data_IF_919957321549
#
_entry.id   IF_919957321549
#
_cell.length_a   1.000
_cell.length_b   1.000
_cell.length_c   1.000
_cell.angle_alpha   90.00
_cell.angle_beta   90.00
_cell.angle_gamma   90.00
#
_symmetry.space_group_name_H-M   'P 1'
#
loop_
_entity.id
_entity.type
_entity.pdbx_description
1 polymer ?
#
# COMPACT_ATOMS: atom_id res chain seq x y z
N UNK A 1 -8.54 28.11 15.05
CA UNK A 1 -8.10 26.91 15.36
C UNK A 1 -7.98 26.35 16.88
N UNK A 2 -8.18 27.34 17.54
CA UNK A 2 -8.41 26.27 19.24
C UNK A 2 -10.15 25.58 19.10
N UNK A 3 -11.43 26.06 18.35
CA UNK A 3 -12.24 25.70 18.40
C UNK A 3 -11.96 24.21 18.07
N UNK A 4 -11.68 23.88 16.22
CA UNK A 4 -11.43 22.53 16.02
C UNK A 4 -11.05 21.77 17.05
N UNK A 5 -9.65 22.05 17.69
CA UNK A 5 -9.31 21.05 18.26
C UNK A 5 -9.67 20.98 19.88
N UNK A 6 -10.55 21.76 20.34
CA UNK A 6 -11.38 21.49 21.43
C UNK A 6 -12.61 20.09 21.12
N UNK A 7 -13.18 20.99 19.86
CA UNK A 7 -13.90 19.61 19.25
C UNK A 7 -13.80 18.26 18.79
N UNK A 8 -12.45 18.28 18.42
CA UNK A 8 -11.28 17.04 18.32
C UNK A 8 -11.43 16.14 19.28
N UNK A 9 -10.97 16.78 20.61
CA UNK A 9 -10.89 16.25 21.80
C UNK A 9 -12.01 15.90 22.67
N UNK A 10 -13.00 16.23 22.08
CA UNK A 10 -14.27 16.25 22.56
C UNK A 10 -15.01 15.00 22.24
N UNK A 11 -14.80 14.29 21.07
CA UNK A 11 -14.50 12.94 20.53
C UNK A 11 -13.31 12.27 21.07
N UNK A 12 -13.09 12.18 22.09
CA UNK A 12 -11.70 11.51 22.31
C UNK A 12 -10.07 11.61 21.52
N UNK A 13 -10.31 12.26 20.47
CA UNK A 13 -8.97 12.68 19.87
C UNK A 13 -7.66 13.26 20.96
N UNK A 14 -6.81 13.78 20.44
CA UNK A 14 -5.46 14.68 21.26
C UNK A 14 -5.30 14.80 19.95
N UNK A 15 -4.88 16.27 19.96
CA UNK A 15 -3.96 16.90 19.20
C UNK A 15 -2.56 17.85 19.70
N UNK A 16 -1.37 17.61 19.08
CA UNK A 16 -0.12 17.98 19.49
C UNK A 16 0.21 19.00 18.37
N UNK A 17 -0.18 19.77 19.60
CA UNK A 17 0.37 22.23 18.51
C UNK A 17 1.16 22.27 17.89
N UNK A 18 2.24 21.21 18.37
CA UNK A 18 3.95 21.83 17.83
C UNK A 18 3.87 20.70 16.01
N UNK A 19 3.78 19.70 16.61
CA UNK A 19 3.78 18.93 15.51
C UNK A 19 3.06 18.37 14.62
N UNK A 20 1.97 19.47 14.82
CA UNK A 20 0.17 19.13 14.29
C UNK A 20 -0.02 17.58 14.20
N UNK A 21 0.36 16.45 14.75
CA UNK A 21 -0.14 15.29 14.71
C UNK A 21 -1.88 14.82 15.65
N UNK A 22 -2.64 14.42 15.03
CA UNK A 22 -3.56 14.46 15.53
C UNK A 22 -4.22 12.81 15.73
N UNK A 23 -4.31 12.51 16.93
CA UNK A 23 -4.31 10.86 17.46
C UNK A 23 -5.78 10.75 17.93
N UNK A 24 -5.99 9.56 17.42
CA UNK A 24 -7.47 8.94 17.75
C UNK A 24 -7.63 7.67 18.05
N UNK A 25 -7.73 7.28 19.38
CA UNK A 25 -7.63 6.11 19.99
C UNK A 25 -8.70 5.24 20.96
N UNK A 26 -9.38 3.83 20.53
CA UNK A 26 -10.42 3.25 21.14
C UNK A 26 -11.93 3.98 20.69
N UNK A 27 -11.60 4.39 19.85
CA UNK A 27 -12.84 5.53 19.50
C UNK A 27 -13.61 4.70 18.42
N UNK A 28 -15.09 5.09 19.27
CA UNK A 28 -15.87 4.54 17.84
C UNK A 28 -16.62 6.12 17.03
N UNK A 29 -15.77 6.10 16.09
CA UNK A 29 -16.19 7.45 15.35
C UNK A 29 -17.15 7.69 14.63
N UNK A 30 -18.42 8.01 14.99
CA UNK A 30 -19.34 8.14 14.55
C UNK A 30 -19.63 9.03 12.94
N UNK A 31 -20.93 9.42 12.91
CA UNK A 31 -21.30 9.58 11.80
C UNK A 31 -21.28 11.32 11.75
N UNK A 32 -21.42 11.80 13.21
CA UNK A 32 -21.58 13.54 13.74
C UNK A 32 -19.69 13.59 13.74
N UNK A 33 -19.04 12.86 14.49
CA UNK A 33 -17.88 12.94 14.55
C UNK A 33 -17.03 13.08 13.41
N UNK A 34 -17.43 12.49 11.94
CA UNK A 34 -16.71 12.25 10.94
C UNK A 34 -17.32 13.71 10.12
N UNK A 35 -18.41 14.42 9.96
CA UNK A 35 -18.71 15.62 9.97
C UNK A 35 -18.32 16.66 10.48
N UNK A 36 -17.75 16.58 11.58
CA UNK A 36 -17.21 17.49 12.13
C UNK A 36 -15.76 17.56 11.59
N UNK A 37 -15.13 16.72 11.40
CA UNK A 37 -13.78 16.53 11.35
C UNK A 37 -14.20 16.65 9.53
N UNK A 38 -14.58 16.43 8.77
CA UNK A 38 -14.75 16.94 7.30
C UNK A 38 -14.94 18.77 7.41
N UNK A 39 -15.79 19.49 8.27
CA UNK A 39 -16.04 20.48 8.61
C UNK A 39 -14.73 21.30 8.82
N UNK A 40 -13.85 20.30 9.81
CA UNK A 40 -12.52 21.46 10.11
C UNK A 40 -11.71 21.21 9.69
N UNK A 41 -11.52 20.18 8.89
CA UNK A 41 -10.51 19.95 7.65
C UNK A 41 -10.80 20.52 6.49
N UNK A 42 -11.74 20.58 5.85
CA UNK A 42 -12.37 21.76 4.62
C UNK A 42 -12.09 23.21 4.92
N UNK A 43 -12.24 23.30 6.51
CA UNK A 43 -12.02 25.17 7.17
C UNK A 43 -10.88 25.38 7.46
N UNK A 44 -9.64 24.72 7.31
CA UNK A 44 -8.10 24.82 7.59
C UNK A 44 -7.87 24.53 8.93
N UNK A 45 -8.41 23.49 9.40
CA UNK A 45 -8.22 22.61 10.49
C UNK A 45 -6.83 21.48 9.71
N UNK A 46 -5.18 22.91 10.46
CA UNK A 46 -4.38 21.83 10.20
C UNK A 46 -3.83 20.68 10.85
N UNK A 47 -3.90 19.70 10.21
CA UNK A 47 -3.53 18.61 10.60
C UNK A 47 -2.24 17.88 9.78
N UNK A 48 -0.94 17.49 10.21
CA UNK A 48 0.01 17.26 9.30
C UNK A 48 -0.26 15.77 8.99
N UNK A 49 -0.29 14.91 10.32
CA UNK A 49 -0.79 13.56 10.16
C UNK A 49 -1.74 12.99 11.34
N UNK A 50 -2.67 12.22 10.80
CA UNK A 50 -3.48 11.75 11.79
C UNK A 50 -3.60 10.12 12.18
N UNK A 51 -3.50 9.91 13.24
CA UNK A 51 -3.11 8.25 13.65
C UNK A 51 -4.41 7.72 14.40
N UNK A 52 -4.94 7.01 13.88
CA UNK A 52 -6.20 6.33 14.06
C UNK A 52 -5.61 4.79 14.83
N UNK A 53 -6.31 4.78 15.60
CA UNK A 53 -5.53 3.28 16.48
C UNK A 53 -6.75 2.65 17.11
N UNK A 54 -6.97 1.50 17.12
CA UNK A 54 -8.59 0.48 17.73
C UNK A 54 -10.11 1.33 17.52
N UNK A 55 -9.66 1.80 16.27
CA UNK A 55 -11.25 2.81 16.05
C UNK A 55 -11.93 1.72 15.59
N UNK A 56 -13.29 2.29 15.40
CA UNK A 56 -14.57 2.16 14.44
C UNK A 56 -15.08 2.88 13.87
N UNK A 57 -15.34 2.88 12.51
CA UNK A 57 -15.81 3.40 11.80
C UNK A 57 -17.29 3.16 10.98
N UNK A 58 -17.97 3.18 10.17
CA UNK A 58 -19.25 2.60 9.12
C UNK A 58 -18.48 3.34 8.00
N UNK A 59 -18.52 2.30 7.14
CA UNK A 59 -17.79 1.80 5.93
C UNK A 59 -18.74 3.61 4.70
N UNK A 60 -19.83 4.09 5.23
CA UNK A 60 -19.95 5.50 4.31
C UNK A 60 -19.37 6.45 4.88
N UNK A 61 -19.43 6.31 5.94
CA UNK A 61 -18.53 8.06 6.66
C UNK A 61 -17.21 7.68 6.55
N UNK A 62 -16.37 6.75 6.62
CA UNK A 62 -14.80 6.56 6.49
C UNK A 62 -14.69 6.73 4.76
N UNK A 63 -15.43 6.48 3.84
CA UNK A 63 -15.44 6.92 2.41
C UNK A 63 -15.03 8.60 2.33
N UNK A 64 -15.98 9.21 3.15
CA UNK A 64 -16.74 10.91 3.19
C UNK A 64 -15.44 11.15 4.21
N UNK A 65 -14.37 10.78 4.92
CA UNK A 65 -13.75 11.21 5.68
C UNK A 65 -12.16 10.86 4.77
N UNK A 66 -12.17 9.70 3.80
CA UNK A 66 -10.86 9.72 3.01
C UNK A 66 -11.27 10.79 2.46
N UNK A 67 -11.96 10.97 1.13
CA UNK A 67 -12.36 12.00 0.09
C UNK A 67 -11.84 12.89 0.23
N UNK A 68 -12.23 13.83 1.93
CA UNK A 68 -11.55 14.93 2.46
C UNK A 68 -10.04 14.86 2.94
N UNK A 69 -9.68 13.61 3.43
CA UNK A 69 -8.01 13.90 3.86
C UNK A 69 -7.23 14.11 2.74
N UNK A 70 -7.87 12.87 1.54
CA UNK A 70 -6.81 12.72 0.36
C UNK A 70 -7.01 13.81 -0.91
N UNK A 71 -8.13 14.78 -0.74
CA UNK A 71 -8.39 15.53 -2.08
C UNK A 71 -8.39 17.16 -1.80
N UNK A 72 -8.95 17.43 -0.07
CA UNK A 72 -9.12 18.43 0.17
C UNK A 72 -8.55 19.22 1.91
N UNK A 73 -7.68 18.10 2.51
CA UNK A 73 -6.72 18.43 3.34
C UNK A 73 -5.71 19.26 3.28
N UNK A 74 -5.01 18.83 4.62
CA UNK A 74 -3.46 19.22 5.09
C UNK A 74 -2.77 17.82 5.39
N UNK A 75 -3.98 16.79 5.82
CA UNK A 75 -3.18 15.80 5.71
C UNK A 75 -1.85 15.17 5.35
N UNK A 76 -1.00 15.17 5.62
CA UNK A 76 0.29 14.24 4.68
C UNK A 76 0.49 12.84 4.77
N UNK A 77 -0.24 12.55 5.96
CA UNK A 77 0.57 10.96 6.76
C UNK A 77 -1.04 10.69 7.47
N UNK A 78 -1.67 9.65 6.76
CA UNK A 78 -2.68 8.76 7.38
C UNK A 78 -1.91 7.37 7.94
N UNK A 79 -2.44 7.31 9.07
CA UNK A 79 -1.69 5.51 9.57
C UNK A 79 -2.89 5.36 10.54
N UNK A 80 -3.25 4.22 10.06
CA UNK A 80 -4.55 3.29 10.25
C UNK A 80 -4.01 2.27 11.11
N UNK A 81 -4.21 1.52 12.46
CA UNK A 81 -4.04 0.63 13.29
C UNK A 81 -5.20 -0.25 13.96
N UNK A 82 -5.67 -1.49 13.66
CA UNK A 82 -6.19 -2.10 13.63
C UNK A 82 -8.28 -1.28 13.79
N UNK A 83 -8.43 -0.59 12.65
CA UNK A 83 -9.40 0.03 12.63
C UNK A 83 -10.44 -1.13 11.96
N UNK A 84 -11.78 -0.83 12.67
CA UNK A 84 -12.61 -1.99 11.95
C UNK A 84 -13.72 -0.97 11.37
N UNK A 85 -13.94 -1.30 9.70
CA UNK A 85 -14.75 -0.89 9.02
C UNK A 85 -16.56 -1.83 9.48
N UNK A 86 -17.22 -0.78 9.18
CA UNK A 86 -18.61 -1.69 10.14
C UNK A 86 -19.62 -1.02 8.63
N UNK A 87 -20.46 -2.27 8.46
CA UNK A 87 -21.52 -1.95 7.07
C UNK A 87 -22.70 -1.38 7.98
N UNK A 88 -23.65 -0.16 7.31
CA UNK A 88 -24.49 0.36 7.54
C UNK A 88 -25.38 -0.23 8.50
N UNK A 89 -25.49 -1.69 9.01
CA UNK A 89 -25.98 -2.64 10.43
C UNK A 89 -25.03 -2.76 11.18
N UNK A 90 -24.33 -1.98 11.44
CA UNK A 90 -22.92 -1.80 12.44
C UNK A 90 -22.01 -3.40 12.43
N UNK A 91 -22.58 -4.02 11.68
CA UNK A 91 -21.62 -5.34 11.31
C UNK A 91 -20.24 -5.24 10.72
N UNK A 92 -18.95 -5.67 11.35
CA UNK A 92 -17.87 -5.51 11.34
C UNK A 92 -17.68 -6.51 9.35
N UNK A 93 -17.48 -5.32 8.40
CA UNK A 93 -17.22 -5.71 7.30
C UNK A 93 -15.69 -6.30 6.85
N UNK A 94 -14.52 -5.03 7.51
CA UNK A 94 -13.28 -6.06 7.49
C UNK A 94 -12.29 -5.02 8.71
N UNK A 95 -11.43 -5.40 8.70
CA UNK A 95 -10.50 -4.60 9.72
C UNK A 95 -9.30 -4.30 8.95
N UNK A 96 -9.02 -3.11 8.67
CA UNK A 96 -7.80 -2.66 8.16
C UNK A 96 -6.57 -3.07 9.21
N UNK A 97 -5.53 -3.56 9.46
CA UNK A 97 -4.81 -3.51 10.97
C UNK A 97 -3.59 -3.17 11.36
N UNK A 98 -2.68 -3.01 9.70
CA UNK A 98 -1.23 -1.12 9.80
C UNK A 98 -1.57 -1.16 8.50
N UNK A 99 -1.50 0.26 8.45
CA UNK A 99 -1.76 1.12 7.49
C UNK A 99 -0.75 2.53 7.20
N UNK A 100 0.06 2.99 6.47
CA UNK A 100 0.38 4.57 6.57
C UNK A 100 0.12 5.12 5.06
N UNK A 101 -0.84 5.46 4.66
CA UNK A 101 -0.59 6.26 3.49
C UNK A 101 -0.10 7.27 3.77
N UNK A 102 0.73 7.98 2.83
CA UNK A 102 1.66 9.35 2.66
C UNK A 102 0.70 10.21 1.21
N UNK A 103 0.27 11.32 1.55
CA UNK A 103 -0.02 12.19 0.66
C UNK A 103 1.34 13.59 0.12
N UNK A 104 2.07 13.50 -0.83
CA UNK A 104 3.05 14.34 -1.36
C UNK A 104 2.75 14.62 -2.80
N UNK A 105 2.60 15.97 -2.97
CA UNK A 105 3.14 16.02 -4.69
C UNK A 105 2.70 15.58 -5.65
N UNK A 106 1.76 15.19 -5.47
CA UNK A 106 0.70 14.39 -6.32
C UNK A 106 0.96 12.67 -6.72
N UNK A 107 1.61 12.60 -5.46
CA UNK A 107 2.19 11.03 -5.09
C UNK A 107 1.09 10.71 -3.91
N UNK A 108 0.61 9.17 -4.25
CA UNK A 108 0.00 8.65 -2.90
C UNK A 108 0.84 7.37 -2.93
N UNK A 109 1.56 7.55 -1.48
CA UNK A 109 2.40 6.37 -1.29
C UNK A 109 1.39 5.26 -0.06
N UNK A 110 1.22 3.99 0.03
CA UNK A 110 0.70 3.19 0.87
C UNK A 110 2.05 1.95 1.17
N UNK A 111 1.93 2.17 2.18
CA UNK A 111 2.33 0.79 3.07
C UNK A 111 1.49 -0.15 4.05
N UNK A 112 1.78 -1.31 4.06
CA UNK A 112 1.06 -2.36 4.97
C UNK A 112 2.39 -3.38 6.11
N UNK A 113 2.55 -2.77 7.17
CA UNK A 113 3.54 -3.90 7.86
C UNK A 113 3.04 -5.33 7.93
N UNK A 114 2.11 -5.51 7.79
CA UNK A 114 2.24 -7.56 7.97
C UNK A 114 1.97 -7.89 6.30
N UNK A 115 1.74 -9.11 6.48
CA UNK A 115 1.08 -10.15 5.28
C UNK A 115 -0.26 -9.23 4.74
N UNK A 116 -0.54 -9.16 3.98
CA UNK A 116 -1.82 -7.89 3.56
C UNK A 116 -3.48 -9.19 4.05
N UNK A 117 -3.66 -9.10 4.68
CA UNK A 117 -5.11 -9.16 4.93
C UNK A 117 -6.19 -8.75 3.85
N UNK A 118 -6.98 -9.32 3.86
CA UNK A 118 -8.26 -8.90 3.10
C UNK A 118 -8.85 -7.46 3.59
N UNK A 119 -8.38 -6.89 4.67
CA UNK A 119 -9.04 -5.84 5.26
C UNK A 119 -8.16 -4.54 4.66
N UNK A 120 -6.71 -5.28 4.41
CA UNK A 120 -6.14 -3.97 4.10
C UNK A 120 -5.90 -3.81 2.92
N UNK A 121 -6.69 -5.00 1.90
CA UNK A 121 -7.03 -4.85 0.55
C UNK A 121 -8.24 -3.69 0.21
N UNK A 122 -8.96 -3.93 1.36
CA UNK A 122 -10.43 -3.59 0.76
C UNK A 122 -9.88 -1.93 1.35
N UNK A 123 -9.09 -1.50 2.14
CA UNK A 123 -9.10 -0.14 2.81
C UNK A 123 -8.34 0.65 1.15
N UNK A 124 -7.03 -0.34 0.89
CA UNK A 124 -6.12 0.15 -0.37
C UNK A 124 -7.63 0.95 -1.72
N UNK A 125 -8.21 -0.33 -1.84
CA UNK A 125 -9.11 -0.29 -2.83
C UNK A 125 -9.97 1.67 -2.55
N UNK A 126 -10.05 1.52 -1.30
CA UNK A 126 -11.35 2.61 -1.08
C UNK A 126 -9.76 3.88 -0.91
N UNK A 127 -8.78 4.21 -1.01
CA UNK A 127 -7.85 5.12 -0.56
C UNK A 127 -8.17 5.21 -2.37
N UNK A 128 -7.77 4.10 -3.21
CA UNK A 128 -7.83 4.41 -5.03
C UNK A 128 -8.93 5.09 -4.87
N UNK A 129 -10.21 4.28 -5.06
CA UNK A 129 -11.32 4.74 -4.87
C UNK A 129 -11.84 6.41 -4.76
N UNK A 130 -11.43 7.14 -3.93
CA UNK A 130 -11.56 8.38 -3.02
C UNK A 130 -10.40 9.01 -4.12
N UNK A 131 -9.24 8.69 -4.57
CA UNK A 131 -8.58 9.38 -5.02
C UNK A 131 -8.97 10.13 -6.35
N UNK A 132 -8.55 11.50 -6.21
CA UNK A 132 -9.01 12.73 -7.57
C UNK A 132 -7.80 13.48 -8.03
N UNK A 133 -6.42 13.17 -7.19
CA UNK A 133 -5.35 14.42 -7.18
C UNK A 133 -3.98 14.00 -7.46
N UNK A 134 -3.55 12.75 -6.52
CA UNK A 134 -2.81 12.03 -6.99
C UNK A 134 -2.45 11.24 -8.10
N UNK A 135 -1.74 11.23 -8.89
CA UNK A 135 -1.30 10.80 -10.14
C UNK A 135 -0.06 9.69 -10.12
N UNK A 136 0.20 9.58 -9.58
CA UNK A 136 1.43 8.70 -9.00
C UNK A 136 1.02 7.80 -7.86
N UNK A 137 0.84 6.01 -7.71
CA UNK A 137 0.42 5.37 -6.39
C UNK A 137 1.92 4.48 -6.72
N UNK A 138 2.63 5.01 -5.36
CA UNK A 138 3.68 4.04 -4.63
C UNK A 138 2.97 3.37 -3.57
N UNK A 139 2.56 1.57 -4.14
CA UNK A 139 2.16 1.05 -2.93
C UNK A 139 3.19 -0.30 -2.73
N UNK A 140 3.45 -0.35 -1.58
CA UNK A 140 4.00 -1.73 -1.17
C UNK A 140 3.16 -2.61 0.11
N UNK A 141 2.79 -3.77 -0.60
CA UNK A 141 1.99 -4.99 0.54
C UNK A 141 2.61 -5.93 0.17
N UNK A 142 2.59 -7.07 1.26
CA UNK A 142 2.97 -8.43 1.15
C UNK A 142 1.59 -9.07 0.90
N UNK A 143 2.40 -10.07 0.03
CA UNK A 143 0.98 -11.37 0.28
C UNK A 143 -0.88 -10.69 -1.11
N UNK A 144 -0.41 -10.07 -2.10
CA UNK A 144 -2.01 -9.43 -1.96
C UNK A 144 -3.40 -10.83 -2.87
N UNK A 145 -3.35 -11.91 -2.18
CA UNK A 145 -3.72 -13.29 -2.77
C UNK A 145 -5.24 -13.35 -2.40
N UNK A 146 -6.26 -13.17 -3.69
CA UNK A 146 -7.58 -13.16 -3.48
C UNK A 146 -8.28 -11.98 -3.88
N UNK A 147 -7.44 -10.69 -4.12
CA UNK A 147 -8.00 -9.57 -3.89
C UNK A 147 -7.71 -8.74 -5.21
N UNK A 148 -7.15 -9.00 -5.78
CA UNK A 148 -6.13 -8.43 -6.86
C UNK A 148 -7.51 -8.14 -8.25
N UNK A 149 -8.50 -8.94 -7.69
CA UNK A 149 -9.71 -7.98 -8.86
C UNK A 149 -10.10 -6.67 -8.57
N UNK A 150 -10.50 -6.67 -7.44
CA UNK A 150 -10.98 -5.33 -6.22
C UNK A 150 -9.73 -4.26 -6.66
N UNK A 151 -8.75 -4.60 -6.07
CA UNK A 151 -7.03 -3.47 -6.59
C UNK A 151 -7.05 -3.19 -8.08
N UNK A 152 -7.38 -3.97 -8.97
CA UNK A 152 -7.26 -3.68 -10.24
C UNK A 152 -8.68 -2.77 -10.91
N UNK A 153 -9.73 -3.45 -9.71
CA UNK A 153 -11.08 -2.56 -10.62
C UNK A 153 -10.77 -0.95 -10.40
N UNK A 154 -10.42 -1.28 -9.05
CA UNK A 154 -10.02 0.60 -8.30
C UNK A 154 -9.01 1.12 -8.97
N UNK A 155 -8.09 0.58 -9.76
CA UNK A 155 -6.95 1.28 -10.56
C UNK A 155 -7.74 1.71 -11.29
N UNK A 156 -8.35 0.36 -12.20
CA UNK A 156 -9.11 1.04 -13.43
C UNK A 156 -9.85 1.85 -13.58
N UNK A 157 -10.70 1.78 -12.50
CA UNK A 157 -11.73 3.05 -12.21
C UNK A 157 -11.12 4.40 -12.35
N UNK A 158 -10.04 4.64 -11.45
CA UNK A 158 -8.90 5.88 -11.00
C UNK A 158 -8.32 6.39 -12.14
N UNK A 159 -9.31 7.36 -12.92
CA UNK A 159 -8.73 7.80 -14.39
C UNK A 159 -7.65 9.03 -13.99
N UNK A 160 -7.36 9.18 -12.98
CA UNK A 160 -6.42 9.95 -12.06
C UNK A 160 -4.66 9.79 -12.20
N UNK A 161 -4.63 8.19 -12.21
CA UNK A 161 -3.31 7.77 -11.63
C UNK A 161 -2.95 7.78 -13.12
N UNK A 162 -1.92 8.31 -13.66
CA UNK A 162 -1.21 7.96 -14.73
C UNK A 162 0.18 7.10 -14.93
N UNK A 163 0.97 7.37 -13.33
CA UNK A 163 2.21 6.47 -13.10
C UNK A 163 2.12 5.54 -11.86
N UNK A 164 2.17 4.42 -12.24
CA UNK A 164 1.68 3.08 -11.19
C UNK A 164 3.10 2.66 -10.65
N UNK A 165 3.38 2.57 -9.50
CA UNK A 165 4.68 1.79 -8.90
C UNK A 165 3.97 1.03 -8.04
N UNK A 166 4.11 -0.49 -8.19
CA UNK A 166 3.76 -1.45 -7.41
C UNK A 166 4.99 -1.87 -7.11
N UNK A 167 5.37 -2.08 -5.43
CA UNK A 167 6.06 -2.30 -5.47
C UNK A 167 5.87 -3.90 -4.12
N UNK A 168 5.81 -5.16 -4.97
CA UNK A 168 4.79 -6.07 -3.88
C UNK A 168 6.17 -6.97 -3.37
N UNK A 169 6.27 -7.62 -2.06
CA UNK A 169 7.03 -7.87 -1.26
C UNK A 169 6.31 -9.28 -1.30
N UNK A 170 6.95 -10.25 -1.86
CA UNK A 170 6.18 -12.14 -1.62
C UNK A 170 6.72 -12.69 -0.94
N UNK A 171 6.62 -13.63 -0.11
CA UNK A 171 7.42 -14.58 0.82
C UNK A 171 7.07 -15.80 0.73
N UNK A 172 7.86 -16.85 1.36
CA UNK A 172 7.40 -18.21 1.09
C UNK A 172 6.53 -18.73 0.66
N UNK A 173 6.86 -18.54 -1.04
CA UNK A 173 6.22 -18.71 -2.50
C UNK A 173 7.00 -20.27 -2.80
N UNK A 174 5.93 -21.24 -2.90
CA UNK A 174 6.19 -22.25 -3.36
C UNK A 174 5.56 -23.05 -4.41
N UNK A 175 6.27 -23.49 -5.43
CA UNK A 175 5.75 -23.87 -6.87
C UNK A 175 4.07 -24.77 -6.72
N UNK A 176 3.02 -24.34 -7.83
CA UNK A 176 1.74 -24.86 -8.12
C UNK A 176 1.15 -24.41 -6.37
N UNK A 177 1.55 -23.64 -5.62
CA UNK A 177 0.65 -23.01 -4.49
C UNK A 177 -0.28 -21.97 -4.81
N UNK A 178 -1.55 -21.39 -4.29
CA UNK A 178 -2.23 -20.47 -4.68
C UNK A 178 -1.63 -18.95 -5.01
N UNK A 179 -0.50 -19.07 -3.79
CA UNK A 179 0.30 -17.69 -3.98
C UNK A 179 0.99 -17.61 -5.34
N UNK A 180 1.55 -18.84 -5.62
CA UNK A 180 2.26 -18.01 -7.16
C UNK A 180 1.07 -18.12 -8.17
N UNK A 181 0.29 -18.78 -8.49
CA UNK A 181 -0.72 -18.71 -9.17
C UNK A 181 -1.42 -17.95 -9.50
N UNK A 182 -1.67 -16.73 -8.39
CA UNK A 182 -2.15 -15.65 -8.43
C UNK A 182 -0.99 -14.72 -9.02
N UNK A 183 -0.18 -14.85 -8.48
CA UNK A 183 1.13 -13.69 -9.31
C UNK A 183 1.23 -13.99 -10.18
N UNK A 184 1.27 -14.90 -11.31
CA UNK A 184 1.53 -15.22 -11.87
C UNK A 184 0.54 -14.18 -13.15
N UNK A 185 -1.13 -14.80 -12.73
CA UNK A 185 -1.79 -14.48 -13.49
C UNK A 185 -2.24 -12.80 -13.28
N UNK A 186 -1.50 -12.49 -12.13
CA UNK A 186 -1.68 -11.15 -12.15
C UNK A 186 -0.41 -10.28 -13.03
N UNK A 187 0.78 -10.79 -12.79
CA UNK A 187 1.94 -10.32 -14.09
C UNK A 187 1.50 -10.73 -15.49
N UNK A 188 1.07 -11.53 -16.04
CA UNK A 188 0.22 -11.73 -17.20
C UNK A 188 -0.95 -11.22 -17.92
N UNK A 189 -1.76 -10.63 -16.85
CA UNK A 189 -3.00 -9.70 -16.84
C UNK A 189 -2.82 -8.11 -16.35
N UNK A 190 -2.30 -7.99 -15.86
CA UNK A 190 -2.40 -6.75 -15.16
C UNK A 190 -1.04 -6.13 -15.51
N UNK A 191 -1.26 -4.85 -16.25
CA UNK A 191 0.03 -4.17 -15.91
C UNK A 191 0.86 -3.14 -15.26
N UNK A 192 0.52 -3.07 -13.88
CA UNK A 192 0.99 -2.40 -12.90
C UNK A 192 1.77 -2.74 -11.89
N UNK A 193 2.60 -4.04 -12.20
CA UNK A 193 3.20 -4.24 -10.78
C UNK A 193 4.72 -4.14 -11.79
N UNK A 194 4.92 -2.84 -11.17
CA UNK A 194 6.64 -2.42 -12.14
C UNK A 194 7.81 -2.94 -11.04
N UNK A 195 7.20 -2.99 -9.92
CA UNK A 195 8.64 -3.84 -8.56
C UNK A 195 8.44 -4.89 -8.34
N UNK A 196 8.95 -5.70 -8.12
CA UNK A 196 8.83 -7.10 -7.41
C UNK A 196 9.71 -7.25 -6.72
N UNK A 197 9.89 -7.32 -5.50
CA UNK A 197 10.48 -8.22 -4.48
C UNK A 197 10.01 -9.54 -3.81
N UNK A 198 10.73 -10.40 -4.30
CA UNK A 198 10.51 -11.91 -3.80
C UNK A 198 11.35 -12.45 -2.97
N UNK A 199 11.23 -13.32 -1.61
CA UNK A 199 11.80 -13.71 -0.18
C UNK A 199 11.72 -15.14 0.15
N UNK A 200 12.44 -15.64 0.25
CA UNK A 200 12.70 -16.84 0.82
C UNK A 200 11.43 -17.99 0.29
N UNK A 201 11.52 -17.93 -0.97
CA UNK A 201 10.85 -18.64 -1.92
C UNK A 201 11.49 -19.88 -3.03
N UNK A 202 10.72 -20.67 -3.31
CA UNK A 202 10.95 -21.31 -4.53
C UNK A 202 10.53 -20.78 -5.94
N UNK A 203 11.33 -20.93 -6.95
CA UNK A 203 10.48 -20.18 -8.16
C UNK A 203 11.09 -21.21 -8.91
N UNK A 204 9.29 -21.27 -9.77
CA UNK A 204 9.39 -22.23 -10.48
C UNK A 204 9.78 -21.60 -11.77
N UNK A 205 9.66 -22.67 -12.99
CA UNK A 205 9.96 -22.43 -14.03
C UNK A 205 8.53 -21.50 -14.89
N UNK A 206 7.52 -22.07 -14.78
CA UNK A 206 6.26 -20.92 -15.09
C UNK A 206 6.11 -19.86 -14.48
N UNK A 207 6.31 -19.51 -12.92
CA UNK A 207 7.29 -18.36 -12.26
C UNK A 207 7.90 -17.68 -13.40
N UNK A 208 8.93 -18.09 -13.63
CA UNK A 208 9.95 -17.24 -14.49
C UNK A 208 9.23 -17.03 -15.68
N UNK A 209 8.51 -17.38 -16.33
CA UNK A 209 7.94 -17.34 -17.97
C UNK A 209 7.10 -16.26 -17.71
N UNK A 210 6.78 -16.05 -16.83
CA UNK A 210 5.27 -14.85 -16.41
C UNK A 210 6.32 -13.66 -15.94
N UNK A 211 7.06 -13.80 -15.15
CA UNK A 211 8.11 -12.82 -15.02
C UNK A 211 8.87 -12.11 -16.45
N UNK A 212 9.47 -12.76 -17.13
CA UNK A 212 9.79 -12.71 -18.33
C UNK A 212 8.65 -12.07 -19.24
N UNK A 213 7.67 -12.49 -19.60
CA UNK A 213 6.34 -11.97 -20.22
C UNK A 213 6.34 -10.50 -19.70
N UNK A 214 5.85 -10.22 -18.22
CA UNK A 214 5.65 -8.97 -17.79
C UNK A 214 6.93 -7.97 -18.13
N UNK A 215 8.06 -7.97 -18.10
CA UNK A 215 9.38 -7.29 -17.94
C UNK A 215 8.87 -7.41 -19.66
N UNK A 216 9.49 -8.02 -20.59
CA UNK A 216 9.98 -8.14 -22.11
C UNK A 216 8.56 -7.77 -22.68
N UNK A 217 7.64 -8.54 -23.11
CA UNK A 217 6.60 -8.53 -23.83
C UNK A 217 5.52 -7.19 -23.13
N UNK A 218 5.49 -6.74 -21.72
CA UNK A 218 4.51 -5.67 -21.37
C UNK A 218 5.27 -5.02 -21.30
N UNK A 219 6.90 -4.37 -20.67
CA UNK A 219 7.80 -3.86 -20.45
C UNK A 219 6.68 -3.02 -18.76
N UNK A 220 6.27 -3.72 -18.18
CA UNK A 220 5.54 -3.49 -17.38
C UNK A 220 6.83 -3.64 -15.72
N UNK A 221 7.23 -4.57 -15.66
CA UNK A 221 7.76 -5.34 -14.61
C UNK A 221 9.78 -4.61 -14.89
N UNK A 222 10.04 -3.61 -14.52
CA UNK A 222 11.15 -3.28 -14.49
C UNK A 222 12.23 -2.74 -13.15
N UNK A 223 11.78 -3.43 -11.93
CA UNK A 223 12.42 -3.56 -11.19
C UNK A 223 12.05 -5.45 -10.85
N UNK A 224 13.41 -6.03 -10.11
CA UNK A 224 13.27 -7.41 -9.62
C UNK A 224 14.19 -7.98 -8.75
N UNK A 225 13.91 -7.86 -7.25
CA UNK A 225 14.69 -8.53 -6.30
C UNK A 225 14.68 -9.65 -5.92
N UNK A 226 15.21 -10.56 -5.98
CA UNK A 226 15.28 -12.17 -5.12
C UNK A 226 16.08 -11.91 -3.56
N UNK A 227 15.33 -12.72 -2.70
CA UNK A 227 16.62 -11.97 -1.37
C UNK A 227 15.90 -13.92 -0.91
N UNK A 228 17.23 -14.39 -0.59
CA UNK A 228 16.83 -15.87 -0.06
C UNK A 228 16.11 -17.32 -0.56
N UNK A 229 16.19 -16.61 -2.00
CA UNK A 229 15.33 -17.68 -3.20
C UNK A 229 16.01 -18.66 -3.98
N UNK A 230 15.08 -19.68 -4.10
CA UNK A 230 15.85 -20.67 -5.04
C UNK A 230 15.68 -21.02 -6.49
N UNK A 231 16.35 -20.30 -7.24
CA UNK A 231 16.09 -20.04 -8.65
C UNK A 231 16.52 -21.13 -9.74
N UNK A 232 16.66 -21.47 -10.36
CA UNK A 232 17.19 -22.56 -10.68
C UNK A 232 18.52 -21.81 -12.32
N UNK A 233 19.37 -22.34 -12.38
CA UNK A 233 20.12 -21.86 -13.21
C UNK A 233 20.00 -20.86 -14.96
N UNK A 234 19.40 -21.73 -15.37
CA UNK A 234 18.97 -21.76 -16.54
C UNK A 234 18.07 -20.51 -16.50
N UNK A 235 17.03 -20.67 -15.45
CA UNK A 235 15.96 -18.95 -15.66
C UNK A 235 16.66 -17.83 -14.97
N UNK A 236 17.60 -18.04 -13.96
CA UNK A 236 18.53 -17.05 -13.54
C UNK A 236 19.40 -16.22 -15.09
N UNK A 237 20.11 -17.07 -16.04
CA UNK A 237 20.38 -16.68 -16.96
C UNK A 237 19.40 -16.31 -17.70
N UNK A 238 18.44 -16.57 -17.90
CA UNK A 238 17.35 -15.88 -19.10
C UNK A 238 16.82 -14.40 -18.21
N UNK A 239 16.46 -14.48 -17.39
CA UNK A 239 16.29 -13.28 -16.46
C UNK A 239 17.40 -11.73 -16.61
N UNK A 240 18.96 -12.57 -16.62
CA UNK A 240 19.94 -11.75 -16.71
C UNK A 240 19.98 -11.04 -18.26
N UNK A 241 19.74 -12.03 -19.15
CA UNK A 241 19.98 -11.40 -20.31
C UNK A 241 19.15 -10.62 -20.81
N UNK A 242 17.25 -10.47 -19.78
CA UNK A 242 16.52 -9.16 -19.86
C UNK A 242 17.30 -7.82 -19.69
N UNK A 243 18.13 -8.08 -17.89
CA UNK A 243 18.63 -6.72 -17.78
C UNK A 243 20.06 -6.70 -18.72
N UNK A 244 20.71 -7.24 -19.46
CA UNK A 244 21.52 -7.22 -20.17
C UNK A 244 21.37 -5.99 -21.57
N UNK A 245 20.04 -6.84 -22.21
CA UNK A 245 19.57 -5.65 -22.57
C UNK A 245 18.72 -4.29 -22.75
N UNK A 246 18.50 -4.21 -21.24
CA UNK A 246 17.62 -3.00 -20.93
C UNK A 246 16.50 -3.28 -20.68
N UNK A 247 15.88 -4.39 -20.84
CA UNK A 247 14.23 -4.72 -20.69
C UNK A 247 14.08 -4.70 -19.46
N UNK A 248 14.96 -5.39 -18.36
CA UNK A 248 15.02 -5.14 -17.06
C UNK A 248 15.77 -4.45 -16.15
N UNK A 249 15.54 -2.84 -16.26
CA UNK A 249 16.61 -2.38 -15.53
C UNK A 249 17.16 -2.51 -14.49
N UNK A 250 16.79 -3.18 -13.14
CA UNK A 250 17.01 -3.31 -12.20
C UNK A 250 16.67 -5.32 -11.86
N UNK A 251 17.84 -5.69 -11.76
CA UNK A 251 17.64 -7.46 -11.41
C UNK A 251 18.76 -7.54 -10.13
N UNK A 252 18.23 -7.89 -8.91
CA UNK A 252 19.16 -8.03 -8.48
C UNK A 252 19.07 -9.96 -7.39
N UNK A 253 19.97 -10.80 -7.26
CA UNK A 253 19.97 -12.07 -6.35
C UNK A 253 20.44 -11.70 -4.70
N UNK A 254 20.03 -11.98 -3.43
CA UNK A 254 20.84 -11.69 -2.67
C UNK A 254 20.41 -13.20 -1.81
N UNK A 255 21.67 -13.58 -1.45
CA UNK A 255 21.62 -14.64 -0.91
C UNK A 255 20.85 -14.60 0.84
N UNK A 256 21.14 -13.59 1.20
CA UNK A 256 20.55 -13.09 2.88
C UNK A 256 19.36 -12.85 2.53
N UNK A 257 18.64 -12.84 3.78
CA UNK A 257 17.33 -11.99 3.78
C UNK A 257 16.87 -10.47 3.73
N UNK A 258 16.26 -9.86 3.01
CA UNK A 258 15.87 -8.62 3.15
C UNK A 258 16.19 -7.65 3.81
N UNK A 259 15.69 -7.77 4.92
CA UNK A 259 15.85 -7.25 6.19
C UNK A 259 17.48 -7.01 6.78
N UNK A 260 18.48 -7.93 6.23
CA UNK A 260 20.07 -8.02 6.60
C UNK A 260 20.73 -6.90 5.41
N UNK A 261 19.61 -6.91 4.43
CA UNK A 261 19.94 -6.18 3.26
C UNK A 261 20.11 -5.09 3.58
N UNK A 262 19.04 -4.10 4.13
CA UNK A 262 18.13 -3.02 4.16
C UNK A 262 19.28 -2.50 5.06
N UNK A 263 19.70 -2.99 6.42
CA UNK A 263 20.15 -2.73 7.63
C UNK A 263 21.58 -2.24 7.10
N UNK A 264 22.34 -3.40 6.18
CA UNK A 264 23.70 -3.08 5.73
C UNK A 264 23.77 -1.36 5.15
N UNK A 265 22.40 -1.39 4.31
CA UNK A 265 22.47 -0.37 3.17
C UNK A 265 22.19 1.51 3.74
N UNK A 266 20.88 0.89 5.46
CA UNK A 266 21.12 2.01 5.91
C UNK A 266 21.97 2.38 7.16
N UNK A 267 22.87 1.24 6.95
CA UNK A 267 24.12 2.02 8.10
C UNK A 267 25.26 2.38 7.22
N UNK A 268 25.25 2.28 5.86
CA UNK A 268 26.31 2.21 5.04
C UNK A 268 26.26 3.59 4.48
N UNK A 269 25.10 4.52 4.90
CA UNK A 269 24.85 5.87 4.40
C UNK A 269 24.95 6.91 5.50
N UNK A 270 25.60 6.62 7.04
CA UNK A 270 25.48 6.98 7.98
C UNK A 270 27.01 7.49 8.22
N UNK A 271 28.04 6.22 7.48
CA UNK A 271 29.53 6.76 7.52
C UNK A 271 30.09 7.59 6.39
N UNK A 272 29.33 8.09 5.28
CA UNK A 272 29.77 9.38 4.78
C UNK A 272 29.42 10.33 4.95
#
# INVERSE_FOLDING_TARGET
MSKYINEFEAMGGKFDQKTKEAFISQVNITSKNVEMMCKALGKGFNIVKLICRECSIDEGDLEKLLDIIINRSSIRCLNMGSVRVRNVFGITKYTCQEMVAEFNNQSLKVRFSEANRSGNTMMLARLLLQNKICRNLDFSASDFLDYESDVQRSLETNAVLTDLAVDLHIRNMRPTDQKEISLMKSLQKHVFISRLCISSSLISREFTEALLYASKEQSTLTYLEFYNCKVKKDDKAEMQSLYDNGSLPHLAFYEEPRWDVLLKETNGSLNR
#
